data_IF_577545359624
#
_entry.id   IF_577545359624
#
_cell.length_a   1.000
_cell.length_b   1.000
_cell.length_c   1.000
_cell.angle_alpha   90.00
_cell.angle_beta   90.00
_cell.angle_gamma   90.00
#
_symmetry.space_group_name_H-M   'P 1'
#
loop_
_entity.id
_entity.type
_entity.pdbx_description
1 polymer ?
#
# COMPACT_ATOMS: atom_id res chain seq x y z
N UNK A 1 -24.03 -1.19 -22.34
CA UNK A 1 -23.07 0.08 -21.10
C UNK A 1 -22.57 0.58 -22.23
N UNK A 2 -22.92 2.07 -21.69
CA UNK A 2 -22.65 3.05 -21.77
C UNK A 2 -21.06 4.11 -21.71
N UNK A 3 -20.29 3.73 -22.49
CA UNK A 3 -18.39 4.06 -22.34
C UNK A 3 -18.24 5.06 -21.20
N UNK A 4 -19.27 6.31 -21.53
CA UNK A 4 -19.01 7.60 -20.66
C UNK A 4 -18.93 6.82 -19.57
N UNK A 5 -19.20 6.08 -18.52
CA UNK A 5 -19.19 5.62 -17.38
C UNK A 5 -18.30 4.72 -17.24
N UNK A 6 -17.47 4.17 -17.61
CA UNK A 6 -16.91 3.45 -17.74
C UNK A 6 -15.30 4.05 -16.83
N UNK A 7 -15.41 3.34 -15.64
CA UNK A 7 -13.53 3.92 -14.93
C UNK A 7 -13.17 5.53 -14.52
N UNK A 8 -14.93 5.71 -14.21
CA UNK A 8 -15.20 7.21 -14.04
C UNK A 8 -14.23 8.19 -13.51
N UNK A 9 -13.23 9.45 -14.08
CA UNK A 9 -12.62 10.27 -13.45
C UNK A 9 -13.19 10.79 -12.30
N UNK A 10 -12.38 11.74 -11.72
CA UNK A 10 -13.03 12.98 -11.09
C UNK A 10 -13.52 13.58 -11.75
N UNK A 11 -14.41 14.49 -11.09
CA UNK A 11 -15.30 15.42 -11.55
C UNK A 11 -14.50 16.85 -11.21
N UNK A 12 -15.15 18.02 -11.57
CA UNK A 12 -14.43 19.22 -11.22
C UNK A 12 -14.66 19.35 -9.90
N UNK A 13 -16.07 19.27 -9.15
CA UNK A 13 -16.04 19.01 -7.63
C UNK A 13 -15.45 18.21 -7.01
N UNK A 14 -14.91 16.92 -7.34
CA UNK A 14 -14.18 15.87 -7.16
C UNK A 14 -12.61 16.58 -6.60
N UNK A 15 -12.14 17.53 -7.69
CA UNK A 15 -10.69 17.85 -8.15
C UNK A 15 -10.87 19.25 -6.99
N UNK A 16 -12.10 19.58 -6.87
CA UNK A 16 -12.06 21.09 -5.56
C UNK A 16 -11.87 20.31 -4.46
N UNK A 17 -12.53 19.11 -4.27
CA UNK A 17 -12.15 18.32 -3.04
C UNK A 17 -10.69 17.97 -2.56
N UNK A 18 -10.29 17.28 -3.96
CA UNK A 18 -8.80 16.86 -3.52
C UNK A 18 -7.51 18.16 -3.52
N UNK A 19 -8.09 18.98 -3.78
CA UNK A 19 -7.03 20.40 -3.54
C UNK A 19 -7.61 21.04 -2.09
N UNK A 20 -8.58 20.61 -1.52
CA UNK A 20 -8.98 20.99 0.15
C UNK A 20 -8.28 20.05 0.82
N UNK A 21 -8.59 18.77 0.40
CA UNK A 21 -7.99 17.33 1.39
C UNK A 21 -6.22 17.96 1.34
N UNK A 22 -5.48 18.02 -0.13
CA UNK A 22 -3.87 18.16 -0.12
C UNK A 22 -3.71 19.62 1.06
N UNK A 23 -4.69 20.78 1.00
CA UNK A 23 -4.18 21.72 1.68
C UNK A 23 -4.35 21.58 3.06
N UNK A 24 -5.15 20.75 3.77
CA UNK A 24 -5.41 20.40 5.00
C UNK A 24 -3.81 18.95 5.24
N UNK A 25 -3.92 18.12 4.58
CA UNK A 25 -2.69 17.07 4.58
C UNK A 25 -1.46 17.94 5.08
N UNK A 26 -0.96 18.84 4.24
CA UNK A 26 0.30 20.03 4.44
C UNK A 26 0.24 20.79 5.12
N UNK A 27 -0.87 21.62 5.81
CA UNK A 27 -0.71 21.96 6.90
C UNK A 27 -0.44 21.76 8.42
N UNK A 28 -1.02 20.42 8.36
CA UNK A 28 -1.12 19.61 9.61
C UNK A 28 0.16 18.67 9.52
N UNK A 29 1.21 18.82 8.17
CA UNK A 29 2.27 17.96 8.24
C UNK A 29 2.08 16.82 8.32
N UNK A 30 0.78 16.25 7.77
CA UNK A 30 0.76 14.31 7.48
C UNK A 30 1.34 14.31 6.25
N UNK A 31 1.30 14.88 5.28
CA UNK A 31 2.49 14.49 4.33
C UNK A 31 3.54 14.02 3.89
N UNK A 32 4.58 14.54 5.30
CA UNK A 32 5.54 14.73 5.82
C UNK A 32 6.07 13.17 6.82
N UNK A 33 4.68 12.44 7.22
CA UNK A 33 4.38 11.57 7.88
C UNK A 33 4.57 9.73 7.39
N UNK A 34 3.81 9.91 6.09
CA UNK A 34 3.33 8.96 5.51
C UNK A 34 4.36 8.51 4.82
N UNK A 35 5.07 7.08 4.96
CA UNK A 35 5.40 6.38 4.39
C UNK A 35 5.07 5.27 3.25
N UNK A 36 3.82 5.70 2.65
CA UNK A 36 3.46 4.83 1.54
C UNK A 36 1.69 5.07 1.59
N UNK A 37 1.40 5.49 0.50
CA UNK A 37 0.21 5.65 -0.22
C UNK A 37 -0.33 4.14 -0.99
N UNK A 38 -1.35 3.82 -0.15
CA UNK A 38 -1.92 2.24 -1.34
C UNK A 38 -3.15 3.39 -1.88
N UNK A 39 -3.33 3.15 -3.31
CA UNK A 39 -4.92 3.11 -4.25
C UNK A 39 -5.34 2.11 -4.44
N UNK A 40 -6.84 2.39 -4.51
CA UNK A 40 -7.16 1.05 -5.54
C UNK A 40 -7.50 1.35 -6.94
N UNK A 41 -6.89 0.83 -7.79
CA UNK A 41 -6.39 0.91 -9.28
C UNK A 41 -7.90 1.20 -10.19
N UNK A 42 -8.73 2.25 -9.64
CA UNK A 42 -9.68 2.57 -10.23
C UNK A 42 -9.46 4.28 -10.60
N UNK A 43 -9.82 4.89 -11.48
CA UNK A 43 -8.85 6.02 -12.17
C UNK A 43 -8.87 7.30 -11.15
N UNK A 44 -10.53 7.25 -10.85
CA UNK A 44 -11.01 8.34 -9.96
C UNK A 44 -10.20 8.13 -8.44
N UNK A 45 -9.80 6.92 -7.92
CA UNK A 45 -8.81 6.64 -6.99
C UNK A 45 -7.05 7.08 -7.29
N UNK A 46 -6.59 6.38 -8.16
CA UNK A 46 -5.44 7.11 -9.18
C UNK A 46 -5.43 8.86 -8.55
N UNK A 47 -6.27 9.37 -9.56
CA UNK A 47 -6.32 10.86 -9.48
C UNK A 47 -5.90 11.24 -7.72
N UNK A 48 -7.31 10.95 -7.37
CA UNK A 48 -7.24 11.40 -5.87
C UNK A 48 -5.72 11.25 -4.95
N UNK A 49 -5.39 9.87 -5.30
CA UNK A 49 -3.98 10.13 -4.37
C UNK A 49 -2.81 10.67 -4.71
N UNK A 50 -2.96 10.64 -6.40
CA UNK A 50 -1.48 11.82 -6.86
C UNK A 50 -1.80 13.17 -6.26
N UNK A 51 -3.22 13.41 -6.24
CA UNK A 51 -3.82 14.97 -6.31
C UNK A 51 -3.13 15.47 -4.88
N UNK A 52 -3.33 14.63 -4.06
CA UNK A 52 -3.65 14.71 -2.50
C UNK A 52 -2.12 14.70 -1.97
N UNK A 53 -1.26 13.59 -2.62
CA UNK A 53 -0.28 13.38 -1.78
C UNK A 53 0.79 13.22 -2.79
N UNK A 54 0.96 13.87 -4.12
CA UNK A 54 1.89 13.63 -4.77
C UNK A 54 2.72 15.37 -4.53
N UNK A 55 3.80 15.21 -5.33
CA UNK A 55 5.07 16.43 -5.16
C UNK A 55 3.91 17.79 -5.46
N UNK A 56 4.66 18.96 -5.24
CA UNK A 56 4.66 20.40 -6.20
C UNK A 56 4.54 19.91 -7.63
N UNK A 57 4.14 21.28 -8.14
CA UNK A 57 4.50 21.14 -9.54
C UNK A 57 5.83 20.89 -10.67
N UNK A 58 5.11 20.03 -11.65
CA UNK A 58 6.35 18.81 -12.56
C UNK A 58 7.37 20.60 -12.88
N UNK A 59 8.79 20.12 -12.23
CA UNK A 59 9.34 20.99 -13.23
C UNK A 59 10.50 20.28 -13.41
N UNK A 60 10.93 20.41 -15.51
CA UNK A 60 11.41 19.64 -15.49
C UNK A 60 12.95 19.26 -16.09
N UNK A 61 12.72 18.99 -14.72
CA UNK A 61 14.50 18.15 -13.81
C UNK A 61 14.70 16.71 -14.12
N UNK A 62 15.31 16.76 -14.83
CA UNK A 62 15.41 15.60 -16.44
C UNK A 62 15.29 14.00 -15.65
N UNK A 63 15.86 13.63 -14.59
CA UNK A 63 15.73 12.37 -13.97
C UNK A 63 14.24 11.87 -13.53
N UNK A 64 13.65 12.24 -12.83
CA UNK A 64 12.39 11.69 -12.46
C UNK A 64 10.78 11.87 -12.93
N UNK A 65 10.78 10.71 -13.25
CA UNK A 65 8.73 10.49 -14.10
C UNK A 65 7.98 10.91 -13.28
N UNK A 66 6.75 11.93 -13.65
CA UNK A 66 5.82 12.73 -12.59
C UNK A 66 4.87 11.39 -12.12
N UNK A 67 4.48 11.65 -10.94
CA UNK A 67 3.42 10.95 -10.58
C UNK A 67 1.89 10.86 -11.30
N UNK A 68 1.70 11.78 -12.33
CA UNK A 68 0.34 12.10 -13.03
C UNK A 68 0.80 12.91 -14.13
N UNK A 69 0.65 12.40 -15.59
CA UNK A 69 1.04 13.38 -16.60
C UNK A 69 -0.18 14.22 -16.60
N UNK A 70 0.15 15.40 -17.72
CA UNK A 70 -0.99 16.27 -17.96
C UNK A 70 -2.15 16.23 -18.48
N UNK A 71 -3.52 16.15 -18.06
CA UNK A 71 -4.48 16.28 -18.63
C UNK A 71 -4.84 14.68 -18.31
N UNK A 72 -4.52 13.76 -17.93
CA UNK A 72 -4.41 12.49 -17.22
C UNK A 72 -5.90 12.32 -16.71
N UNK A 73 -7.01 11.37 -17.61
CA UNK A 73 -8.73 11.26 -17.03
C UNK A 73 -9.27 11.98 -17.67
N UNK A 74 -8.49 13.49 -18.76
CA UNK A 74 -9.71 14.76 -18.82
C UNK A 74 -9.80 15.63 -18.45
N UNK A 75 -8.43 15.27 -17.10
CA UNK A 75 -8.63 16.16 -15.72
C UNK A 75 -8.33 17.72 -15.96
N UNK A 76 -8.10 18.38 -16.38
CA UNK A 76 -7.64 19.88 -17.14
C UNK A 76 -6.44 20.37 -15.85
N UNK A 77 -5.61 19.49 -15.76
CA UNK A 77 -4.30 19.76 -14.92
C UNK A 77 -3.32 19.69 -15.45
N UNK A 78 -2.35 20.10 -14.62
CA UNK A 78 -1.10 20.00 -14.83
C UNK A 78 -0.59 18.64 -14.16
N UNK A 79 0.84 18.26 -14.62
CA UNK A 79 1.24 17.24 -14.59
C UNK A 79 1.48 17.45 -13.19
N UNK A 80 1.91 16.40 -12.14
CA UNK A 80 1.94 15.77 -10.79
C UNK A 80 3.68 15.68 -10.49
N UNK A 81 3.89 16.00 -9.98
CA UNK A 81 5.51 15.30 -9.73
C UNK A 81 5.06 14.00 -8.93
N UNK A 82 6.61 13.72 -8.81
CA UNK A 82 6.61 12.63 -7.65
C UNK A 82 7.55 13.14 -6.64
N UNK A 83 8.54 14.00 -7.10
CA UNK A 83 9.18 15.02 -6.10
C UNK A 83 8.85 15.50 -4.58
N UNK A 84 9.32 14.95 -3.36
CA UNK A 84 8.79 14.96 -2.38
C UNK A 84 7.52 13.81 -2.03
N UNK A 85 7.32 13.36 -2.56
CA UNK A 85 5.60 12.25 -2.75
C UNK A 85 6.25 11.21 -2.56
N UNK A 86 5.26 10.29 -0.60
CA UNK A 86 5.58 9.07 -0.70
C UNK A 86 5.68 8.13 -1.90
N UNK A 87 6.28 6.42 -1.97
CA UNK A 87 5.49 5.60 -2.91
C UNK A 87 3.74 5.66 -2.98
N UNK A 88 3.34 5.26 -4.00
CA UNK A 88 2.38 4.96 -4.26
C UNK A 88 2.14 3.68 -5.10
N UNK A 89 1.39 2.93 -4.17
CA UNK A 89 0.94 1.41 -5.01
C UNK A 89 -0.09 1.07 -5.01
N UNK A 90 -0.68 0.88 -6.41
CA UNK A 90 -2.04 0.19 -6.97
C UNK A 90 -2.25 -1.09 -6.41
N UNK A 91 -3.29 -1.54 -5.97
CA UNK A 91 -3.54 -2.97 -5.26
C UNK A 91 -5.19 -3.21 -5.20
N UNK A 92 -5.57 -4.18 -6.07
CA UNK A 92 -6.80 -4.81 -6.54
C UNK A 92 -8.16 -4.55 -5.39
N UNK A 93 -6.89 -5.42 -4.50
CA UNK A 93 -8.08 -5.93 -3.00
C UNK A 93 -8.71 -4.62 -2.11
N UNK A 94 -8.46 -3.44 -2.41
CA UNK A 94 -9.43 -2.54 -2.01
C UNK A 94 -9.76 -1.49 -3.19
N UNK A 95 -10.36 -2.64 -4.10
CA UNK A 95 -11.37 -1.76 -4.82
C UNK A 95 -13.28 -1.64 -4.17
N UNK A 96 -13.96 -0.69 -4.93
CA UNK A 96 -15.39 -0.41 -4.79
C UNK A 96 -16.06 -2.34 -5.28
N UNK A 97 -16.66 -2.38 -4.97
CA UNK A 97 -17.90 -3.74 -5.46
C UNK A 97 -17.19 -3.86 -6.75
N UNK A 98 -17.05 -5.02 -6.83
CA UNK A 98 -16.86 -5.44 -8.13
C UNK A 98 -18.02 -6.15 -9.08
N UNK A 99 -17.82 -5.79 -10.25
CA UNK A 99 -18.63 -6.52 -11.39
C UNK A 99 -20.20 -5.15 -11.66
N UNK A 100 -20.77 -5.70 -12.56
CA UNK A 100 -22.38 -4.94 -12.99
C UNK A 100 -22.36 -3.51 -13.83
N UNK A 101 -21.04 -2.72 -12.46
CA UNK A 101 -21.60 -1.33 -12.96
C UNK A 101 -19.86 -1.06 -13.26
N UNK A 102 -20.24 -0.04 -14.69
CA UNK A 102 -19.07 0.32 -15.77
C UNK A 102 -17.97 0.97 -14.82
N UNK A 103 -18.38 2.09 -14.35
CA UNK A 103 -17.76 2.55 -13.08
C UNK A 103 -16.60 2.07 -12.05
N UNK A 104 -17.02 0.49 -12.60
CA UNK A 104 -16.05 -0.10 -11.43
C UNK A 104 -15.52 -1.06 -12.33
N UNK A 105 -15.38 -0.94 -13.24
CA UNK A 105 -14.22 -1.50 -14.00
C UNK A 105 -13.07 -0.81 -14.47
N UNK A 106 -11.67 -1.28 -14.21
CA UNK A 106 -10.66 -0.53 -14.44
C UNK A 106 -9.90 -0.32 -16.09
N UNK A 107 -9.65 0.33 -15.98
CA UNK A 107 -8.59 0.53 -17.57
C UNK A 107 -7.44 -0.56 -17.16
N UNK A 108 -6.61 -0.86 -18.64
CA UNK A 108 -5.57 -1.78 -18.82
C UNK A 108 -4.49 -1.28 -17.43
N UNK A 109 -3.78 -2.01 -17.06
CA UNK A 109 -2.44 -1.31 -16.10
C UNK A 109 -1.66 -0.65 -17.44
N UNK A 110 -1.72 -1.00 -18.49
CA UNK A 110 -0.83 -0.27 -19.56
C UNK A 110 -0.69 1.02 -19.95
N UNK A 111 -2.70 1.32 -20.19
CA UNK A 111 -2.84 2.57 -20.09
C UNK A 111 -2.59 3.62 -18.55
N UNK A 112 -2.64 3.03 -17.40
CA UNK A 112 -2.51 3.66 -16.38
C UNK A 112 -1.14 4.21 -16.49
N UNK A 113 -0.14 3.03 -16.59
CA UNK A 113 1.00 3.29 -16.64
C UNK A 113 1.89 4.60 -17.13
N UNK A 114 1.21 4.78 -18.49
CA UNK A 114 1.10 5.85 -19.42
C UNK A 114 0.55 7.37 -18.81
N UNK A 115 -0.64 7.02 -17.90
CA UNK A 115 -1.49 8.46 -16.98
C UNK A 115 -0.44 8.36 -15.90
N UNK A 116 0.11 7.39 -15.26
CA UNK A 116 0.76 7.57 -13.85
C UNK A 116 1.63 6.93 -13.42
N UNK A 117 3.11 7.54 -14.49
CA UNK A 117 4.84 6.63 -14.50
C UNK A 117 4.72 6.17 -13.28
N UNK A 118 4.68 7.23 -12.36
CA UNK A 118 5.51 6.90 -10.84
C UNK A 118 4.39 6.75 -9.97
N UNK A 119 3.49 5.79 -10.56
CA UNK A 119 2.46 4.90 -9.61
C UNK A 119 2.80 3.15 -10.05
N UNK A 120 2.96 2.73 -8.96
CA UNK A 120 3.75 1.49 -8.75
C UNK A 120 2.32 0.12 -9.08
N UNK A 121 2.60 -0.33 -10.01
CA UNK A 121 1.20 -1.71 -10.40
C UNK A 121 1.91 -2.98 -10.23
N UNK A 122 2.96 -3.36 -9.79
CA UNK A 122 3.58 -4.75 -9.84
C UNK A 122 2.59 -5.39 -9.22
N UNK A 123 2.00 -4.88 -8.50
CA UNK A 123 1.20 -6.09 -7.93
C UNK A 123 -0.31 -6.31 -8.50
N UNK A 124 -0.57 -6.10 -9.49
CA UNK A 124 -1.51 -6.66 -10.61
C UNK A 124 -0.84 -7.06 -10.89
N UNK A 125 -1.20 -8.60 -10.95
CA UNK A 125 -0.96 -9.69 -11.81
C UNK A 125 -1.43 -9.86 -13.45
N UNK A 126 -2.58 -8.87 -13.94
CA UNK A 126 -3.11 -8.85 -15.07
C UNK A 126 -3.30 -7.53 -15.36
N UNK A 127 -2.84 -7.26 -16.70
CA UNK A 127 -3.13 -5.79 -17.64
C UNK A 127 -4.68 -5.88 -17.79
N UNK A 128 -5.29 -6.29 -17.85
CA UNK A 128 -6.88 -6.27 -18.41
C UNK A 128 -7.38 -6.22 -16.85
N UNK A 129 -9.00 -5.41 -16.60
CA UNK A 129 -9.54 -6.04 -15.82
C UNK A 129 -10.28 -7.70 -15.74
N UNK A 130 -10.08 -8.56 -15.15
CA UNK A 130 -10.23 -10.19 -15.35
C UNK A 130 -11.25 -10.29 -13.69
N UNK A 131 -11.09 -9.43 -12.72
CA UNK A 131 -11.91 -9.38 -11.75
C UNK A 131 -13.12 -8.61 -11.59
N UNK A 132 -13.41 -8.17 -12.20
CA UNK A 132 -15.28 -7.43 -12.59
C UNK A 132 -15.64 -8.33 -13.63
N UNK A 133 -16.58 -8.40 -13.81
CA UNK A 133 -18.22 -9.51 -14.56
C UNK A 133 -19.08 -8.67 -14.85
N UNK A 134 -19.48 -8.59 -15.70
CA UNK A 134 -20.45 -7.71 -16.37
C UNK A 134 -21.83 -8.24 -15.99
N UNK A 135 -21.93 -9.15 -15.51
CA UNK A 135 -23.46 -10.27 -15.06
C UNK A 135 -23.74 -10.32 -13.41
N UNK A 136 -22.30 -10.69 -13.24
CA UNK A 136 -22.23 -11.03 -11.54
C UNK A 136 -22.27 -9.59 -10.50
N UNK A 137 -22.10 -9.07 -9.81
CA UNK A 137 -22.13 -8.33 -8.66
C UNK A 137 -21.74 -8.55 -7.60
N UNK A 138 -20.61 -8.58 -7.12
CA UNK A 138 -20.03 -9.06 -6.04
C UNK A 138 -21.08 -8.40 -4.52
N UNK A 139 -21.17 -9.40 -3.78
CA UNK A 139 -21.39 -9.01 -2.93
C UNK A 139 -21.50 -8.52 -1.70
N UNK A 140 -22.15 -8.26 -0.26
CA UNK A 140 -21.44 -7.37 0.23
C UNK A 140 -20.79 -8.69 1.23
N UNK A 141 -21.18 -9.52 1.39
CA UNK A 141 -20.35 -10.62 2.11
C UNK A 141 -18.54 -11.08 1.41
N UNK A 142 -18.98 -11.16 0.04
CA UNK A 142 -17.83 -11.46 -0.74
C UNK A 142 -16.51 -9.89 -0.54
N UNK A 143 -17.35 -9.13 -0.54
CA UNK A 143 -16.55 -7.75 -0.55
C UNK A 143 -16.29 -7.52 0.65
N UNK A 144 -16.60 -7.46 1.95
CA UNK A 144 -16.08 -8.19 3.42
C UNK A 144 -15.15 -8.52 3.60
N UNK A 145 -15.46 -9.87 2.95
CA UNK A 145 -14.22 -10.90 3.27
C UNK A 145 -13.04 -10.75 2.33
N UNK A 146 -13.01 -10.04 1.00
CA UNK A 146 -11.90 -9.27 0.17
C UNK A 146 -11.01 -8.21 1.41
N UNK A 147 -12.16 -7.09 1.61
CA UNK A 147 -11.45 -6.40 2.95
C UNK A 147 -10.50 -6.75 3.84
N UNK A 148 -11.06 -7.85 4.87
CA UNK A 148 -10.47 -8.52 5.39
C UNK A 148 -9.49 -9.34 5.10
N UNK A 149 -9.13 -9.78 3.59
CA UNK A 149 -8.06 -9.72 3.01
C UNK A 149 -6.98 -8.96 2.89
N UNK A 150 -7.34 -7.51 2.51
CA UNK A 150 -6.84 -6.61 2.39
C UNK A 150 -6.27 -6.45 3.84
N UNK A 151 -6.24 -5.67 4.90
CA UNK A 151 -6.77 -5.16 6.32
C UNK A 151 -5.47 -6.38 6.41
N UNK A 152 -5.62 -7.93 6.61
CA UNK A 152 -4.22 -8.72 6.83
C UNK A 152 -3.20 -8.65 5.94
N UNK A 153 -3.12 -8.40 4.61
CA UNK A 153 -2.17 -7.94 3.67
C UNK A 153 -1.58 -6.72 4.33
N UNK A 154 -2.35 -5.80 4.43
CA UNK A 154 -1.95 -4.14 4.89
C UNK A 154 -1.16 -4.34 6.47
N UNK A 155 -1.52 -5.33 7.35
CA UNK A 155 -1.12 -5.63 7.96
C UNK A 155 0.78 -6.44 8.47
N UNK A 156 0.91 -6.99 7.19
CA UNK A 156 2.13 -7.56 6.92
C UNK A 156 3.11 -6.22 5.82
N UNK A 157 2.73 -5.10 6.26
CA UNK A 157 3.99 -3.91 5.59
C UNK A 157 4.39 -3.64 6.53
N UNK A 158 5.52 -3.44 6.08
CA UNK A 158 6.77 -2.80 7.09
C UNK A 158 6.70 -0.86 7.75
N UNK A 159 5.56 -0.64 6.38
CA UNK A 159 5.37 0.83 6.99
C UNK A 159 4.50 1.47 7.83
N UNK A 160 4.70 2.29 9.13
CA UNK A 160 4.59 2.48 9.68
C UNK A 160 2.94 3.54 9.52
N UNK A 161 3.35 4.76 8.77
CA UNK A 161 2.13 5.51 8.58
C UNK A 161 1.71 5.13 6.98
N UNK A 162 0.42 4.82 7.29
CA UNK A 162 0.16 4.27 5.64
C UNK A 162 -1.29 4.92 5.51
N UNK A 163 -1.38 5.80 4.28
CA UNK A 163 -2.37 6.09 3.52
C UNK A 163 -3.35 5.65 2.40
N UNK A 164 -4.58 4.84 2.70
CA UNK A 164 -5.71 4.25 1.96
C UNK A 164 -6.67 5.12 1.40
N UNK A 165 -5.99 5.36 -0.05
CA UNK A 165 -7.26 5.81 -0.88
C UNK A 165 -7.94 4.61 -1.67
N UNK A 166 -9.65 4.98 -0.95
CA UNK A 166 -10.30 3.86 -2.04
C UNK A 166 -11.85 4.14 -1.70
N UNK A 167 -12.74 3.14 -1.44
CA UNK A 167 -14.27 3.63 -2.16
C UNK A 167 -15.06 3.56 -0.98
N UNK A 168 -16.17 4.28 -0.13
CA UNK A 168 -17.10 4.37 0.60
C UNK A 168 -17.51 3.15 0.83
N UNK A 169 -17.85 2.13 0.16
CA UNK A 169 -18.47 1.32 -0.23
C UNK A 169 -17.85 0.17 0.47
N UNK A 170 -16.33 -0.21 -0.30
CA UNK A 170 -15.90 -1.20 0.37
C UNK A 170 -15.24 -0.71 1.87
N UNK A 171 -15.00 0.34 2.20
CA UNK A 171 -14.37 0.98 3.82
C UNK A 171 -15.58 0.64 4.86
N UNK A 172 -16.95 0.90 4.17
CA UNK A 172 -18.06 0.82 5.08
C UNK A 172 -18.40 -0.88 5.73
N UNK A 173 -18.15 -1.77 4.45
CA UNK A 173 -18.68 -3.07 5.18
C UNK A 173 -17.31 -4.16 5.46
N UNK A 174 -16.11 -3.60 4.63
CA UNK A 174 -14.84 -4.06 5.51
C UNK A 174 -14.61 -3.41 6.92
N UNK A 175 -14.43 -2.40 7.35
CA UNK A 175 -15.06 -1.55 8.51
C UNK A 175 -15.97 -2.06 9.36
N UNK A 176 -16.98 -2.63 9.23
CA UNK A 176 -17.90 -2.90 10.39
C UNK A 176 -18.06 -4.70 10.52
N UNK A 177 -17.26 -5.43 9.49
CA UNK A 177 -16.84 -6.89 9.83
C UNK A 177 -15.79 -6.70 10.50
N UNK A 178 -14.65 -5.99 10.30
CA UNK A 178 -13.36 -5.95 11.07
C UNK A 178 -13.69 -5.72 12.33
N UNK A 179 -14.90 -4.54 12.83
CA UNK A 179 -15.38 -4.28 13.84
C UNK A 179 -15.73 -4.83 14.97
N UNK A 180 -16.07 -5.63 14.65
CA UNK A 180 -16.94 -6.48 15.31
C UNK A 180 -16.33 -6.89 17.07
N UNK A 181 -15.51 -6.98 17.01
CA UNK A 181 -14.63 -7.00 18.70
C UNK A 181 -14.33 -5.66 18.94
N UNK A 182 -14.97 -4.64 18.20
CA UNK A 182 -14.42 -3.65 18.92
C UNK A 182 -14.88 -2.60 19.96
N UNK A 183 -14.91 -1.82 21.03
CA UNK A 183 -15.91 -1.29 21.62
C UNK A 183 -16.59 -0.61 21.27
N UNK A 184 -17.95 -0.30 21.35
CA UNK A 184 -19.43 0.09 20.65
C UNK A 184 -18.88 1.43 20.02
N UNK A 185 -18.40 1.65 20.83
CA UNK A 185 -18.28 3.64 20.49
C UNK A 185 -17.21 3.78 19.05
N UNK A 186 -16.29 2.94 19.36
CA UNK A 186 -15.47 2.44 18.27
C UNK A 186 -15.80 2.03 16.91
N UNK A 187 -16.44 0.78 17.23
CA UNK A 187 -17.82 -0.13 15.83
C UNK A 187 -18.49 1.50 15.37
N UNK A 188 -19.70 1.77 16.39
CA UNK A 188 -20.28 2.79 15.17
C UNK A 188 -19.16 4.19 14.71
N UNK A 189 -18.13 4.22 15.44
CA UNK A 189 -17.27 5.39 14.57
C UNK A 189 -16.31 5.23 13.08
N UNK A 190 -16.07 3.88 12.92
CA UNK A 190 -15.33 3.15 12.26
C UNK A 190 -16.31 2.49 10.68
N UNK A 191 -17.55 2.18 11.19
CA UNK A 191 -18.25 1.59 10.07
C UNK A 191 -19.89 2.85 9.93
N UNK A 192 -18.99 4.39 9.81
CA UNK A 192 -19.73 5.26 9.16
C UNK A 192 -19.55 5.44 7.96
N UNK A 193 -20.48 5.15 6.88
CA UNK A 193 -19.75 5.75 5.32
C UNK A 193 -19.26 7.14 5.47
N UNK A 194 -18.14 7.02 4.18
CA UNK A 194 -16.74 8.34 4.63
C UNK A 194 -17.63 9.15 3.28
N UNK A 195 -17.78 10.68 3.77
CA UNK A 195 -17.91 11.75 2.44
C UNK A 195 -16.99 11.66 1.40
N UNK A 196 -17.21 12.29 0.46
CA UNK A 196 -16.39 12.26 -0.74
C UNK A 196 -15.13 13.04 -0.36
N UNK A 197 -13.72 12.28 -0.60
CA UNK A 197 -12.32 13.07 0.28
C UNK A 197 -12.78 13.23 1.22
N UNK A 198 -13.28 12.19 2.38
CA UNK A 198 -12.96 12.37 3.63
C UNK A 198 -11.95 11.56 3.91
N UNK A 199 -10.54 12.47 5.03
CA UNK A 199 -10.11 11.55 5.52
C UNK A 199 -10.20 11.07 7.08
N UNK A 200 -10.15 9.81 7.64
CA UNK A 200 -10.11 9.44 9.12
C UNK A 200 -8.56 8.78 9.43
N UNK A 201 -8.31 9.23 10.45
CA UNK A 201 -7.04 8.17 11.00
C UNK A 201 -7.38 7.03 11.53
N UNK A 202 -6.58 6.02 11.80
CA UNK A 202 -7.48 5.10 12.67
C UNK A 202 -5.74 3.94 13.31
N UNK A 203 -5.65 3.53 14.27
CA UNK A 203 -4.96 3.06 14.69
C UNK A 203 -5.09 1.44 14.34
N UNK A 204 -4.36 0.52 14.17
CA UNK A 204 -4.26 -0.95 13.49
C UNK A 204 -3.21 -1.47 15.09
N UNK A 205 -3.81 -2.08 15.50
CA UNK A 205 -3.01 -2.89 17.08
C UNK A 205 -3.23 -4.50 16.88
N UNK A 206 -1.98 -4.64 17.40
CA UNK A 206 -1.85 -6.42 17.53
C UNK A 206 -2.35 -6.50 18.95
N UNK A 207 -3.74 -7.51 19.00
CA UNK A 207 -4.23 -8.45 20.23
C UNK A 207 -3.10 -9.27 20.80
N UNK A 208 -2.31 -9.89 19.91
CA UNK A 208 -1.61 -11.02 20.58
C UNK A 208 -0.62 -11.23 21.62
N UNK A 209 -0.28 -9.90 21.61
CA UNK A 209 1.17 -9.46 22.34
C UNK A 209 2.26 -10.76 21.87
N UNK A 210 1.98 -11.53 20.53
CA UNK A 210 3.40 -12.36 19.97
C UNK A 210 4.37 -11.34 19.28
N UNK A 211 5.02 -10.31 19.65
CA UNK A 211 6.30 -9.49 19.32
C UNK A 211 6.66 -10.48 18.63
N UNK A 212 6.44 -10.83 17.51
CA UNK A 212 7.19 -11.71 16.68
C UNK A 212 8.34 -11.07 15.64
N UNK A 213 8.55 -10.04 15.82
CA UNK A 213 9.27 -8.59 15.06
C UNK A 213 10.91 -9.07 15.63
N UNK A 214 11.26 -10.04 14.84
CA UNK A 214 12.57 -10.37 14.89
C UNK A 214 13.16 -9.09 14.03
N UNK A 215 13.85 -8.50 14.90
CA UNK A 215 14.70 -6.83 14.93
C UNK A 215 15.14 -7.04 13.45
N UNK A 216 14.87 -6.27 12.42
CA UNK A 216 15.65 -6.31 11.95
C UNK A 216 17.29 -5.44 11.73
N UNK A 217 17.09 -4.81 13.07
CA UNK A 217 18.55 -4.10 13.03
C UNK A 217 19.62 -4.86 14.42
N UNK A 218 18.86 -6.18 14.59
CA UNK A 218 19.51 -6.87 15.91
C UNK A 218 20.63 -7.70 15.13
N UNK A 219 21.58 -6.84 15.73
CA UNK A 219 23.20 -7.15 14.92
C UNK A 219 23.94 -8.04 16.04
N UNK A 220 24.11 -9.54 15.42
CA UNK A 220 24.94 -10.29 16.58
C UNK A 220 26.21 -10.37 17.02
N UNK A 221 26.70 -9.05 16.47
CA UNK A 221 28.17 -8.96 16.81
C UNK A 221 29.41 -9.88 16.30
N UNK A 222 29.06 -11.02 15.40
CA UNK A 222 29.97 -11.57 14.48
C UNK A 222 30.75 -10.68 14.04
N UNK A 223 32.38 -11.19 13.42
CA UNK A 223 33.07 -11.05 12.85
C UNK A 223 32.97 -11.83 11.78
N UNK A 224 32.56 -11.42 10.36
CA UNK A 224 32.15 -12.84 9.29
C UNK A 224 33.46 -13.55 9.53
N UNK A 225 33.79 -14.91 9.80
CA UNK A 225 34.47 -15.51 9.85
C UNK A 225 35.42 -15.52 8.06
N UNK A 226 36.56 -15.12 7.88
CA UNK A 226 37.38 -15.00 6.75
C UNK A 226 37.23 -16.66 6.32
N UNK A 227 37.46 -16.56 4.95
CA UNK A 227 37.98 -18.06 4.25
C UNK A 227 38.85 -18.82 5.53
N UNK A 228 38.37 -19.98 5.91
CA UNK A 228 39.36 -20.99 7.10
C UNK A 228 40.09 -21.33 5.92
N UNK A 229 41.83 -20.85 5.92
CA UNK A 229 42.84 -21.70 5.95
C UNK A 229 43.33 -22.52 6.35
N UNK A 230 43.32 -24.10 5.77
CA UNK A 230 43.91 -24.56 6.37
C UNK A 230 45.18 -25.64 7.33
N UNK A 231 45.11 -24.98 8.80
CA UNK A 231 45.83 -25.20 9.40
C UNK A 231 46.88 -26.52 9.69
N UNK A 232 46.96 -27.35 8.88
CA UNK A 232 48.30 -28.63 9.66
C UNK A 232 49.19 -28.13 10.03
N UNK A 233 49.46 -28.69 11.29
CA UNK A 233 50.61 -28.97 11.65
C UNK A 233 50.77 -29.83 13.06
N UNK A 234 50.92 -31.22 12.97
CA UNK A 234 50.77 -31.94 14.44
C UNK A 234 52.04 -31.93 14.79
N UNK A 235 51.77 -31.58 16.27
CA UNK A 235 53.25 -32.03 17.26
C UNK A 235 52.10 -32.92 18.57
N UNK A 236 52.70 -34.09 18.54
CA UNK A 236 52.58 -34.62 19.70
C UNK A 236 53.55 -35.51 20.16
N UNK A 237 53.75 -34.87 21.58
CA UNK A 237 54.79 -35.62 22.37
C UNK A 237 54.51 -35.82 23.77
N UNK A 238 54.84 -37.57 23.79
CA UNK A 238 53.89 -38.42 24.37
C UNK A 238 54.92 -38.49 26.19
N UNK A 239 54.80 -38.20 27.29
CA UNK A 239 54.85 -38.51 28.38
C UNK A 239 53.44 -38.93 29.31
N UNK A 240 53.26 -40.39 30.43
CA UNK A 240 53.96 -41.33 30.10
C UNK A 240 53.38 -42.58 30.96
N UNK A 241 54.05 -43.79 31.41
CA UNK A 241 53.58 -44.55 32.29
C UNK A 241 54.46 -45.08 32.89
N UNK A 242 54.51 -45.17 34.42
CA UNK A 242 55.39 -46.03 35.32
C UNK A 242 55.17 -47.55 34.73
N UNK A 243 55.90 -48.60 35.43
CA UNK A 243 56.53 -48.68 36.73
C UNK A 243 57.60 -50.18 36.41
N UNK A 244 58.82 -50.15 36.83
CA UNK A 244 59.18 -51.19 37.84
C UNK A 244 59.83 -52.83 37.41
N UNK A 245 60.48 -53.95 37.36
CA UNK A 245 61.96 -53.46 38.19
C UNK A 245 62.69 -54.60 37.85
N UNK A 246 63.88 -54.52 37.74
CA UNK A 246 64.67 -55.39 37.62
C UNK A 246 64.91 -56.86 38.29
N UNK A 247 65.32 -57.69 37.87
CA UNK A 247 66.64 -57.95 37.92
C UNK A 247 67.54 -58.06 36.69
#
# INVERSE_FOLDING_TARGET
>A
MNPVYLDAHLTPLGWQQVDNLRKHVQACGLSKKIDLVITSPLLRTLQTAVGVFGGEGYTDRFDVLPLMVANAGNSGRAAISSLDSPPIVAVELCREHLGVHPCDKRSSVTDYQFLFPGVDFSLIESDEDILWKADVRETKEELAARGIKFLNWLWTRKEKEIAVVTHSGFLFHTLTTFGEDCHPSVKTEISRHFANCELRSVVIVDKSNIGSDLSATNFPGKIPHGPDRPSTIAENNMEGKSSKNEP
#
